data_IF_356280548283
#
_entry.id   IF_356280548283
#
_cell.length_a   1.000
_cell.length_b   1.000
_cell.length_c   1.000
_cell.angle_alpha   90.00
_cell.angle_beta   90.00
_cell.angle_gamma   90.00
#
_symmetry.space_group_name_H-M   'P 1'
#
loop_
_entity.id
_entity.type
_entity.pdbx_description
1 polymer ?
#
# COMPACT_ATOMS: atom_id res chain seq x y z
N UNK A 1 13.86 -7.85 -0.26
CA UNK A 1 12.78 -8.50 0.57
C UNK A 1 11.30 -8.65 -0.31
N UNK A 2 9.95 -9.50 -0.66
CA UNK A 2 9.34 -9.44 -1.29
C UNK A 2 7.88 -9.68 -0.03
N UNK A 3 7.15 -8.38 0.09
CA UNK A 3 6.00 -8.80 1.24
C UNK A 3 4.76 -8.78 0.00
N UNK A 4 3.50 -9.49 0.06
CA UNK A 4 2.31 -9.48 0.12
C UNK A 4 1.02 -8.87 0.37
N UNK A 5 0.49 -7.79 -0.18
CA UNK A 5 -0.65 -6.69 -0.11
C UNK A 5 -2.02 -7.32 -1.00
N UNK A 6 -2.96 -7.21 -0.45
CA UNK A 6 -4.34 -6.65 -1.14
C UNK A 6 -4.73 -5.57 -1.10
N UNK A 7 -4.87 -4.87 -2.46
CA UNK A 7 -5.68 -3.80 -2.58
C UNK A 7 -6.90 -3.72 -1.80
N UNK A 8 -7.42 -3.21 -1.00
CA UNK A 8 -8.82 -2.65 -0.57
C UNK A 8 -9.34 -1.88 -1.00
N UNK A 9 -8.46 -0.64 -0.92
CA UNK A 9 -9.37 0.49 -1.88
C UNK A 9 -7.97 1.14 -2.44
N UNK A 10 -8.53 1.70 -3.47
CA UNK A 10 -7.77 3.17 -4.29
C UNK A 10 -8.44 4.16 -4.28
N UNK A 11 -7.86 5.63 -4.18
CA UNK A 11 -8.91 6.66 -3.88
C UNK A 11 -7.91 7.59 -4.66
N UNK A 12 -8.39 8.35 -4.92
CA UNK A 12 -7.33 9.54 -5.82
C UNK A 12 -7.94 10.96 -5.26
N UNK A 13 -7.02 11.96 -4.62
CA UNK A 13 -7.29 13.01 -3.84
C UNK A 13 -6.58 14.17 -4.65
N UNK A 14 -7.96 15.48 -5.02
CA UNK A 14 -7.94 16.71 -5.72
C UNK A 14 -6.05 17.06 -5.14
N UNK A 15 -5.46 17.32 -5.76
CA UNK A 15 -3.72 17.74 -5.85
C UNK A 15 -2.75 16.68 -5.26
N UNK A 16 -3.21 16.09 -4.70
CA UNK A 16 -2.43 14.98 -3.84
C UNK A 16 -1.89 14.01 -4.26
N UNK A 17 -2.76 13.23 -5.33
CA UNK A 17 -2.54 12.05 -6.30
C UNK A 17 -3.12 10.97 -5.87
N UNK A 18 -2.69 9.54 -6.17
CA UNK A 18 -3.72 8.48 -5.89
C UNK A 18 -3.01 7.91 -4.65
N UNK A 19 -3.91 7.30 -4.02
CA UNK A 19 -3.45 6.72 -2.48
C UNK A 19 -4.13 4.92 -3.00
N UNK A 20 -3.17 4.21 -1.98
CA UNK A 20 -3.66 2.86 -2.07
C UNK A 20 -3.84 2.36 -0.94
N UNK A 21 -5.04 1.56 -0.02
CA UNK A 21 -5.19 1.17 0.87
C UNK A 21 -4.65 -0.43 0.76
N UNK A 22 -3.87 -1.12 1.07
CA UNK A 22 -3.68 -2.18 0.96
C UNK A 22 -3.32 -2.98 2.40
N UNK A 23 -3.80 -4.76 2.41
CA UNK A 23 -4.10 -5.32 3.35
C UNK A 23 -2.48 -6.09 3.25
N UNK A 24 -1.63 -6.57 4.15
CA UNK A 24 -0.56 -7.03 4.26
C UNK A 24 -1.20 -8.75 4.44
N UNK A 25 -0.89 -9.20 3.59
CA UNK A 25 -1.16 -10.97 3.40
C UNK A 25 -0.84 -11.79 4.67
N UNK A 26 0.67 -11.52 4.80
CA UNK A 26 1.32 -12.60 6.02
C UNK A 26 1.79 -11.29 6.94
N UNK A 27 0.20 -11.14 7.97
CA UNK A 27 1.02 -10.11 8.94
C UNK A 27 1.65 -10.41 9.85
N UNK A 28 2.48 -9.49 10.69
CA UNK A 28 3.86 -9.62 11.42
C UNK A 28 4.86 -9.58 10.70
N UNK A 29 4.74 -9.85 9.61
CA UNK A 29 6.45 -9.26 8.64
C UNK A 29 6.60 -7.82 8.90
N UNK A 30 8.03 -7.47 9.19
CA UNK A 30 8.10 -6.21 9.35
C UNK A 30 9.05 -5.55 7.96
N UNK A 31 8.50 -4.58 7.68
CA UNK A 31 9.16 -3.76 6.60
C UNK A 31 9.56 -2.43 6.60
N UNK A 32 10.15 -2.05 5.93
CA UNK A 32 10.69 -0.43 6.05
C UNK A 32 10.57 0.23 4.57
N UNK A 33 10.21 1.11 4.64
CA UNK A 33 9.68 1.44 2.81
C UNK A 33 11.15 2.27 2.84
N UNK A 34 11.77 2.00 1.86
CA UNK A 34 12.91 3.16 1.07
C UNK A 34 12.94 3.70 -0.15
N UNK A 35 13.58 4.67 -0.11
CA UNK A 35 13.34 5.16 -1.54
C UNK A 35 13.59 4.19 -2.78
N UNK A 36 13.65 4.17 -3.72
CA UNK A 36 13.24 2.93 -4.81
C UNK A 36 12.38 1.58 -4.70
N UNK A 37 11.69 1.59 -3.69
CA UNK A 37 10.38 0.74 -3.12
C UNK A 37 9.68 0.55 -4.14
N UNK A 38 9.18 -0.48 -4.44
CA UNK A 38 7.79 -0.71 -5.34
C UNK A 38 6.83 -1.27 -5.19
N UNK A 39 5.23 -0.87 -5.46
CA UNK A 39 4.47 -1.39 -5.21
C UNK A 39 3.72 -1.76 -6.47
N UNK A 40 3.74 -3.81 -6.50
CA UNK A 40 2.75 -3.97 -8.00
C UNK A 40 4.02 -3.59 -9.09
N UNK A 41 5.47 -3.35 -9.09
CA UNK A 41 6.09 -2.75 -9.93
C UNK A 41 5.93 -1.31 -10.23
N UNK A 42 5.07 -0.46 -8.98
CA UNK A 42 4.91 1.11 -9.59
C UNK A 42 5.65 1.37 -8.15
N UNK A 43 6.65 2.45 -8.50
CA UNK A 43 7.43 3.24 -7.76
C UNK A 43 6.31 3.82 -6.20
N UNK A 44 6.77 4.21 -5.36
CA UNK A 44 5.41 4.90 -3.97
C UNK A 44 6.98 5.68 -3.65
N UNK A 45 6.72 6.41 -2.64
CA UNK A 45 7.18 7.47 -1.99
C UNK A 45 7.87 6.75 -0.60
N UNK A 46 8.65 6.83 -0.03
CA UNK A 46 9.22 7.06 0.99
C UNK A 46 8.29 7.43 2.08
N UNK A 47 6.77 6.86 2.19
CA UNK A 47 5.89 6.95 3.03
C UNK A 47 4.85 6.49 3.11
N UNK A 48 4.79 5.74 4.36
CA UNK A 48 3.65 4.80 4.79
C UNK A 48 2.78 5.42 6.42
N UNK A 49 1.39 5.62 5.63
CA UNK A 49 0.63 5.73 6.69
C UNK A 49 -0.36 4.42 7.20
N UNK A 50 -0.72 4.60 8.11
CA UNK A 50 -1.49 3.15 9.08
C UNK A 50 -2.84 4.22 9.32
N UNK A 51 -3.78 3.70 8.75
CA UNK A 51 -4.97 4.25 8.79
C UNK A 51 -5.73 3.22 9.91
N UNK A 52 -6.53 4.54 10.90
CA UNK A 52 -7.64 4.26 12.01
C UNK A 52 -8.49 3.45 11.57
N UNK A 53 -8.43 2.41 11.06
CA UNK A 53 -9.36 1.22 11.07
C UNK A 53 -9.46 0.40 11.84
N UNK A 54 -10.75 -0.22 12.00
CA UNK A 54 -11.37 -1.43 12.98
C UNK A 54 -11.77 -2.18 12.29
N UNK A 55 -11.73 -3.51 12.47
CA UNK A 55 -12.23 -4.90 12.14
C UNK A 55 -13.52 -4.90 12.70
N UNK A 56 -14.23 -5.90 12.35
CA UNK A 56 -15.73 -6.28 12.62
C UNK A 56 -15.80 -6.68 14.32
N UNK A 57 -15.05 -6.76 14.94
CA UNK A 57 -14.56 -6.60 16.29
C UNK A 57 -14.35 -5.16 16.97
N UNK A 58 -14.27 -4.52 16.37
CA UNK A 58 -13.61 -3.38 16.56
C UNK A 58 -12.50 -2.83 17.04
N UNK A 59 -11.41 -4.09 16.68
CA UNK A 59 -10.05 -3.96 17.42
C UNK A 59 -9.17 -2.86 15.73
N UNK A 60 -8.45 -2.27 16.26
CA UNK A 60 -7.57 -1.72 15.20
C UNK A 60 -6.66 -2.55 14.39
N UNK A 61 -6.84 -2.65 13.18
CA UNK A 61 -6.24 -3.27 11.71
C UNK A 61 -5.01 -2.29 11.96
N UNK A 62 -4.32 -3.65 12.24
CA UNK A 62 -2.58 -3.18 12.10
C UNK A 62 -2.06 -4.18 11.01
N UNK A 63 -2.99 -4.66 9.87
CA UNK A 63 -2.42 -5.57 8.44
C UNK A 63 -2.61 -4.10 7.70
N UNK A 64 -3.14 -3.31 7.84
CA UNK A 64 -3.44 -1.96 6.54
C UNK A 64 -2.62 -0.97 6.98
N UNK A 65 -2.18 -0.53 5.74
CA UNK A 65 -1.07 0.69 4.86
C UNK A 65 -1.32 1.31 4.31
N UNK A 66 -1.48 2.41 3.96
CA UNK A 66 -1.81 3.21 2.38
C UNK A 66 -0.02 3.58 2.12
N UNK A 67 -0.45 2.97 0.85
CA UNK A 67 0.71 3.80 -0.19
C UNK A 67 0.48 5.03 -0.80
N UNK A 68 1.43 5.50 -1.26
CA UNK A 68 1.26 6.62 -2.35
C UNK A 68 2.28 6.36 -3.56
N UNK A 69 1.64 6.51 -4.79
CA UNK A 69 2.55 6.11 -5.94
C UNK A 69 3.37 6.99 -5.97
N UNK A 70 4.98 7.38 -7.05
CA UNK A 70 5.19 8.79 -6.99
C UNK A 70 4.61 9.40 -8.07
N UNK A 71 3.86 8.43 -8.90
CA UNK A 71 3.32 9.52 -10.88
C UNK A 71 2.31 8.88 -10.75
N UNK A 72 0.95 10.20 -10.83
CA UNK A 72 -0.04 10.59 -11.33
C UNK A 72 -0.59 9.72 -12.60
N UNK A 73 0.03 8.31 -12.86
CA UNK A 73 -0.16 8.19 -14.43
C UNK A 73 -1.34 7.19 -13.96
N UNK A 74 -2.01 6.70 -15.26
CA UNK A 74 -3.22 5.75 -15.63
C UNK A 74 -2.26 4.25 -15.57
N UNK A 75 -1.23 4.10 -15.65
CA UNK A 75 -0.59 2.82 -15.56
C UNK A 75 -1.05 2.33 -14.04
N UNK A 76 -0.83 3.32 -13.01
CA UNK A 76 -1.24 2.18 -11.64
C UNK A 76 -2.42 1.71 -11.56
N UNK A 77 -2.70 1.06 -12.34
CA UNK A 77 -4.32 0.31 -12.40
C UNK A 77 -4.57 -0.71 -11.34
N UNK A 78 -4.09 -0.31 -10.02
CA UNK A 78 -4.41 -0.92 -8.65
C UNK A 78 -6.08 -0.79 -8.73
N UNK A 79 -6.54 -2.63 -8.69
CA UNK A 79 -8.00 -2.81 -9.21
C UNK A 79 -7.89 -3.66 -7.24
N UNK A 80 -9.36 -3.42 -7.07
CA UNK A 80 -9.94 -4.10 -5.15
C UNK A 80 -9.97 -5.26 -5.52
N UNK A 81 -9.44 -6.15 -4.52
CA UNK A 81 -8.69 -7.25 -4.31
C UNK A 81 -7.75 -7.61 -4.95
N UNK A 82 -6.91 -7.14 -5.73
CA UNK A 82 -5.50 -7.68 -6.42
C UNK A 82 -4.59 -7.46 -5.23
N UNK A 83 -3.84 -8.96 -5.50
CA UNK A 83 -2.67 -8.91 -4.54
C UNK A 83 -1.34 -8.19 -5.53
N UNK A 84 -0.33 -7.75 -4.70
CA UNK A 84 0.94 -7.08 -5.49
C UNK A 84 1.47 -7.36 -4.39
N UNK A 85 3.15 -7.38 -5.09
CA UNK A 85 3.95 -7.17 -4.34
C UNK A 85 4.51 -5.42 -4.18
N UNK A 86 5.33 -5.63 -2.90
CA UNK A 86 5.92 -5.12 -2.10
C UNK A 86 7.37 -5.19 -2.21
N UNK A 87 8.08 -4.58 -3.09
CA UNK A 87 9.79 -5.10 -3.38
C UNK A 87 10.50 -3.58 -2.84
N UNK A 88 11.39 -3.90 -1.55
CA UNK A 88 12.18 -3.74 -1.21
C UNK A 88 13.72 -3.37 -1.77
N UNK A 89 14.22 -1.90 -1.92
CA UNK A 89 15.80 -2.32 -2.94
C UNK A 89 16.47 -2.88 -1.10
N UNK A 90 17.59 -2.95 -1.82
CA UNK A 90 18.70 -3.59 -0.81
C UNK A 90 19.22 -2.74 0.32
#
# INVERSE_FOLDING_TARGET
MIQEFEIMQVFNHHNRGQFIFARQIKAGQDFDIKEGSLLGGVPIYQYLDMPRILDDNGQPRLDVFVFKPLINLPTANFQVGQIVELILPE
#
